data_IF_723423473953
#
_entry.id   IF_723423473953
#
_cell.length_a   1.000
_cell.length_b   1.000
_cell.length_c   1.000
_cell.angle_alpha   90.00
_cell.angle_beta   90.00
_cell.angle_gamma   90.00
#
_symmetry.space_group_name_H-M   'P 1'
#
loop_
_entity.id
_entity.type
_entity.pdbx_description
1 polymer ?
#
# COMPACT_ATOMS: atom_id res chain seq x y z
N UNK A 1 -9.69 4.04 22.70
CA UNK A 1 -9.12 5.13 21.81
C UNK A 1 -10.32 6.07 20.74
N UNK A 2 -9.93 7.12 20.56
CA UNK A 2 -10.53 7.68 19.34
C UNK A 2 -9.58 7.38 18.71
N UNK A 3 -9.74 7.11 16.97
CA UNK A 3 -9.03 6.99 15.76
C UNK A 3 -9.47 7.97 14.85
N UNK A 4 -8.78 8.50 13.65
CA UNK A 4 -9.37 8.79 12.86
C UNK A 4 -8.53 8.11 11.64
N UNK A 5 -9.05 7.94 10.39
CA UNK A 5 -8.60 7.23 9.16
C UNK A 5 -9.05 8.15 8.12
N UNK A 6 -7.62 8.68 7.04
CA UNK A 6 -7.86 9.39 6.40
C UNK A 6 -7.81 8.72 4.60
N UNK A 7 -8.71 8.66 3.96
CA UNK A 7 -9.37 8.09 2.76
C UNK A 7 -9.03 6.49 3.53
N UNK A 8 -10.62 6.48 2.95
CA UNK A 8 -11.69 4.91 3.02
C UNK A 8 -11.84 4.45 2.03
N UNK A 9 -10.67 3.84 0.79
CA UNK A 9 -10.33 3.57 -0.07
C UNK A 9 -10.07 2.16 0.25
N UNK A 10 -9.90 1.01 -0.53
CA UNK A 10 -9.95 -0.74 -0.54
C UNK A 10 -9.09 -0.89 0.60
N UNK A 11 -8.30 -0.13 0.98
CA UNK A 11 -7.81 -0.28 2.51
C UNK A 11 -8.40 0.38 3.49
N UNK A 12 -8.42 1.56 3.32
CA UNK A 12 -8.52 2.39 4.71
C UNK A 12 -9.88 1.85 5.59
N UNK A 13 -11.06 1.79 4.61
CA UNK A 13 -12.69 1.72 4.87
C UNK A 13 -12.32 -0.14 5.97
N UNK A 14 -11.73 -1.40 5.34
CA UNK A 14 -11.60 -2.34 5.96
C UNK A 14 -10.70 -1.79 7.41
N UNK A 15 -9.41 -1.83 7.31
CA UNK A 15 -8.81 -0.95 8.52
C UNK A 15 -9.36 -0.15 9.66
N UNK A 16 -10.80 0.64 9.22
CA UNK A 16 -11.14 1.51 9.52
C UNK A 16 -12.66 0.50 10.27
N UNK A 17 -13.32 -0.69 9.91
CA UNK A 17 -13.71 -1.04 10.25
C UNK A 17 -13.27 -2.25 11.28
N UNK A 18 -12.20 -2.21 10.75
CA UNK A 18 -11.39 -3.58 11.99
C UNK A 18 -10.82 -3.21 13.09
N UNK A 19 -10.45 -1.58 13.43
CA UNK A 19 -9.99 -0.74 14.51
C UNK A 19 -11.28 -0.73 14.99
N UNK A 20 -12.52 -0.25 14.52
CA UNK A 20 -13.52 -0.10 15.16
C UNK A 20 -14.19 -1.27 15.68
N UNK A 21 -14.20 -2.38 15.20
CA UNK A 21 -14.04 -3.87 15.88
C UNK A 21 -13.79 -4.36 17.07
N UNK A 22 -12.50 -4.04 17.23
CA UNK A 22 -11.80 -3.77 18.22
C UNK A 22 -12.17 -3.17 19.53
N UNK A 23 -13.26 -2.06 19.19
CA UNK A 23 -14.05 -1.81 20.24
C UNK A 23 -13.44 -0.25 20.15
N UNK A 24 -12.75 0.16 19.71
CA UNK A 24 -12.28 2.16 19.57
C UNK A 24 -13.73 2.55 18.93
N UNK A 25 -13.42 3.97 19.15
CA UNK A 25 -14.31 4.64 18.09
C UNK A 25 -13.87 5.83 17.20
N UNK A 26 -14.20 5.30 15.98
CA UNK A 26 -13.12 5.74 14.49
C UNK A 26 -14.07 6.65 13.68
N UNK A 27 -13.28 7.46 12.90
CA UNK A 27 -14.01 8.48 12.39
C UNK A 27 -13.60 8.41 11.07
N UNK A 28 -14.07 7.77 10.03
CA UNK A 28 -13.40 7.72 8.35
C UNK A 28 -13.40 9.50 7.79
N UNK A 29 -12.60 9.30 6.87
CA UNK A 29 -12.55 10.74 6.02
C UNK A 29 -12.24 10.33 4.66
N UNK A 30 -13.19 10.80 3.98
CA UNK A 30 -12.79 10.79 2.55
C UNK A 30 -13.33 12.13 1.29
N UNK A 31 -12.96 12.01 0.62
CA UNK A 31 -13.25 13.45 -0.46
C UNK A 31 -14.13 12.79 -0.99
N UNK A 32 -14.68 11.55 -1.16
CA UNK A 32 -15.89 11.88 -2.11
C UNK A 32 -17.29 11.88 -0.89
N UNK A 33 -17.96 12.22 -1.31
CA UNK A 33 -19.17 12.49 -0.10
C UNK A 33 -20.07 11.15 -0.32
N UNK A 34 -20.10 10.55 -1.21
CA UNK A 34 -20.84 9.33 -1.75
C UNK A 34 -20.39 8.15 -0.82
N UNK A 35 -19.22 8.07 -0.54
CA UNK A 35 -18.09 7.50 0.17
C UNK A 35 -18.49 7.06 1.40
N UNK A 36 -18.38 8.66 2.03
CA UNK A 36 -19.01 8.88 3.59
C UNK A 36 -20.25 8.61 3.73
N UNK A 37 -21.32 8.92 2.86
CA UNK A 37 -22.79 8.61 2.74
C UNK A 37 -23.39 7.04 2.71
N UNK A 38 -22.30 5.88 2.27
CA UNK A 38 -22.40 4.53 1.72
C UNK A 38 -21.53 4.08 3.42
N UNK A 39 -20.72 4.43 3.91
CA UNK A 39 -20.31 3.48 4.78
C UNK A 39 -21.29 3.96 5.75
N UNK A 40 -21.76 5.49 6.02
CA UNK A 40 -23.02 5.84 7.38
C UNK A 40 -24.61 4.85 7.04
N UNK A 41 -24.59 4.38 5.79
CA UNK A 41 -25.53 3.14 5.86
C UNK A 41 -25.19 2.03 6.17
N UNK A 42 -24.33 1.74 6.58
CA UNK A 42 -23.46 0.36 6.60
C UNK A 42 -23.54 -0.80 4.71
N UNK A 43 -22.87 0.75 4.21
CA UNK A 43 -23.16 -0.32 2.60
C UNK A 43 -21.58 0.16 2.13
N UNK A 44 -21.25 -0.91 1.43
CA UNK A 44 -19.87 -1.16 0.67
C UNK A 44 -19.45 -0.15 -0.28
N UNK A 45 -18.77 0.53 -0.57
CA UNK A 45 -18.16 1.34 -1.87
C UNK A 45 -17.59 0.63 -2.40
N UNK A 46 -17.03 -0.50 -1.92
CA UNK A 46 -15.94 -1.03 -3.03
C UNK A 46 -16.25 -2.48 -2.64
N UNK A 47 -17.33 -3.12 -3.75
CA UNK A 47 -17.09 -4.70 -3.41
C UNK A 47 -16.29 -5.34 -3.70
N UNK A 48 -15.68 -6.80 -2.80
CA UNK A 48 -14.98 -8.01 -3.44
C UNK A 48 -13.54 -7.74 -1.84
N UNK A 49 -14.06 -7.20 -0.98
CA UNK A 49 -13.48 -7.74 0.21
C UNK A 49 -14.17 -8.38 1.06
N UNK A 50 -13.79 -9.59 1.44
CA UNK A 50 -14.30 -10.70 2.43
C UNK A 50 -14.61 -10.13 3.60
N UNK A 51 -15.68 -10.42 4.43
CA UNK A 51 -16.64 -9.60 5.30
C UNK A 51 -16.56 -8.21 5.85
N UNK A 52 -16.54 -6.86 4.92
CA UNK A 52 -16.50 -5.63 4.96
C UNK A 52 -18.13 -5.71 4.86
N UNK A 53 -18.81 -6.25 4.50
CA UNK A 53 -20.39 -5.56 4.86
C UNK A 53 -20.62 -6.18 6.17
N UNK A 54 -20.47 -7.23 6.54
CA UNK A 54 -20.84 -7.57 7.81
C UNK A 54 -20.17 -7.15 8.80
N UNK A 55 -18.97 -6.45 8.94
CA UNK A 55 -18.35 -5.36 9.47
C UNK A 55 -18.95 -3.87 9.87
N UNK A 56 -19.27 -3.53 8.69
CA UNK A 56 -19.71 -1.92 8.61
C UNK A 56 -21.29 -2.20 9.47
N UNK A 57 -22.21 -3.08 8.79
CA UNK A 57 -23.21 -3.57 9.69
C UNK A 57 -22.94 -3.51 11.36
N UNK A 58 -22.15 -3.98 11.73
CA UNK A 58 -21.57 -4.57 13.09
C UNK A 58 -21.48 -2.68 13.35
N UNK A 59 -20.24 -1.86 13.24
CA UNK A 59 -19.23 -0.80 13.67
C UNK A 59 -20.57 0.14 14.01
N UNK A 60 -20.63 0.18 12.45
CA UNK A 60 -21.97 1.64 12.14
C UNK A 60 -23.07 1.13 13.05
N UNK A 61 -23.75 0.59 13.34
CA UNK A 61 -24.89 0.17 13.69
C UNK A 61 -24.70 0.07 15.40
N UNK A 62 -23.69 0.20 16.18
CA UNK A 62 -23.59 0.29 17.20
C UNK A 62 -22.58 1.83 17.48
N UNK A 63 -22.35 2.57 16.44
CA UNK A 63 -22.35 4.23 16.63
C UNK A 63 -20.69 3.89 16.62
N UNK A 64 -19.78 3.19 16.35
CA UNK A 64 -18.35 2.88 17.14
C UNK A 64 -17.49 3.42 15.95
N UNK A 65 -18.16 3.38 14.16
CA UNK A 65 -17.69 3.85 12.93
C UNK A 65 -18.26 4.75 12.40
N UNK A 66 -18.12 6.59 12.11
CA UNK A 66 -19.12 7.41 11.16
C UNK A 66 -18.07 7.84 10.31
N UNK A 67 -18.50 8.25 9.32
CA UNK A 67 -18.10 8.61 8.40
C UNK A 67 -18.07 10.41 8.05
N UNK A 68 -17.16 11.25 7.75
CA UNK A 68 -17.30 12.40 7.14
C UNK A 68 -16.05 13.03 6.19
N UNK A 69 -16.52 14.51 5.42
CA UNK A 69 -15.65 14.82 4.51
C UNK A 69 -14.75 15.87 4.95
N UNK A 70 -14.59 16.12 5.80
CA UNK A 70 -14.41 17.71 6.71
C UNK A 70 -12.94 16.49 7.68
N UNK A 71 -11.72 16.47 6.95
CA UNK A 71 -10.72 15.74 7.58
C UNK A 71 -9.86 16.70 9.22
N UNK A 72 -9.75 17.63 8.52
CA UNK A 72 -9.57 18.90 9.65
C UNK A 72 -10.87 19.33 11.18
N UNK A 73 -11.42 19.27 10.61
CA UNK A 73 -12.87 18.40 11.56
C UNK A 73 -12.69 17.51 12.34
N UNK A 74 -12.49 16.42 11.94
CA UNK A 74 -12.46 15.07 12.42
C UNK A 74 -11.04 15.60 13.18
N UNK A 75 -10.01 15.53 13.29
CA UNK A 75 -8.89 15.84 13.59
C UNK A 75 -8.93 16.47 14.51
N UNK A 76 -9.64 17.77 14.81
CA UNK A 76 -9.88 18.57 15.82
C UNK A 76 -10.19 18.44 16.66
N UNK A 77 -11.39 17.19 16.62
CA UNK A 77 -11.42 16.32 18.17
C UNK A 77 -10.91 15.84 19.46
N UNK A 78 -9.51 15.77 18.44
CA UNK A 78 -8.43 15.19 19.65
C UNK A 78 -8.39 14.17 19.27
N UNK A 79 -8.15 13.18 18.66
CA UNK A 79 -7.49 11.66 18.23
C UNK A 79 -6.42 11.18 19.09
N UNK A 80 -6.50 9.89 19.57
CA UNK A 80 -5.34 9.22 19.98
C UNK A 80 -4.45 8.95 19.03
N UNK A 81 -4.91 8.59 17.86
CA UNK A 81 -4.59 8.40 16.11
C UNK A 81 -5.12 8.97 14.92
N UNK A 82 -4.26 9.43 14.28
CA UNK A 82 -4.58 9.52 13.33
C UNK A 82 -3.99 8.90 12.16
N UNK A 83 -4.55 7.61 11.28
CA UNK A 83 -3.82 6.90 10.10
C UNK A 83 -4.51 7.50 8.83
N UNK A 84 -3.04 7.79 8.29
CA UNK A 84 -3.46 8.88 6.48
C UNK A 84 -3.00 7.67 5.39
N UNK A 85 -4.17 7.28 5.16
CA UNK A 85 -4.09 5.94 3.40
C UNK A 85 -3.95 6.55 2.53
N UNK A 86 -3.59 7.52 1.84
CA UNK A 86 -4.38 8.37 0.49
C UNK A 86 -3.29 7.77 -0.48
N UNK A 87 -3.54 7.68 -1.62
CA UNK A 87 -2.38 7.03 -2.85
C UNK A 87 -1.67 7.63 -3.13
N UNK A 88 -0.54 7.14 -3.30
CA UNK A 88 0.91 7.97 -3.82
C UNK A 88 0.89 7.07 -5.57
N UNK A 89 0.73 7.96 -6.23
CA UNK A 89 0.95 7.78 -7.53
C UNK A 89 2.12 7.87 -8.35
N UNK A 90 2.36 8.30 -9.47
CA UNK A 90 3.58 8.09 -10.39
C UNK A 90 3.53 9.13 -11.40
N UNK A 91 3.86 10.28 -11.67
CA UNK A 91 3.55 11.12 -12.79
C UNK A 91 4.07 10.47 -14.24
N UNK A 92 4.01 10.89 -15.56
CA UNK A 92 4.28 9.87 -16.63
C UNK A 92 5.72 10.27 -16.72
N UNK A 93 6.72 11.07 -16.02
CA UNK A 93 8.21 10.39 -15.91
C UNK A 93 8.39 9.62 -14.28
N UNK A 94 7.49 8.55 -14.36
CA UNK A 94 7.60 7.83 -12.97
C UNK A 94 8.23 8.11 -11.56
N UNK A 95 8.02 9.59 -11.76
CA UNK A 95 8.18 10.46 -10.44
C UNK A 95 6.77 10.64 -9.56
N UNK A 96 7.19 10.54 -7.84
CA UNK A 96 6.16 10.41 -6.90
C UNK A 96 5.61 11.55 -7.31
N UNK A 97 3.47 11.99 -7.49
CA UNK A 97 3.05 12.88 -7.89
C UNK A 97 2.57 12.82 -6.11
N UNK A 98 3.19 14.06 -5.61
CA UNK A 98 2.73 14.31 -4.03
C UNK A 98 1.47 15.07 -3.92
N UNK A 99 0.73 15.97 -4.51
CA UNK A 99 -0.19 16.51 -4.49
C UNK A 99 -1.44 15.92 -3.57
N UNK A 100 -1.77 14.52 -3.87
CA UNK A 100 -2.82 14.12 -2.56
C UNK A 100 -2.40 13.94 -1.30
N UNK A 101 -0.78 13.76 -1.26
CA UNK A 101 -0.63 13.02 0.41
C UNK A 101 -0.11 14.57 1.35
N UNK A 102 0.02 15.57 -0.20
CA UNK A 102 0.31 17.11 0.30
C UNK A 102 -0.98 17.62 0.94
N UNK A 103 -2.06 17.41 0.58
CA UNK A 103 -3.74 18.00 0.57
C UNK A 103 -4.06 17.17 1.88
N UNK A 104 -3.86 15.77 2.30
CA UNK A 104 -3.94 15.43 3.05
C UNK A 104 -3.56 15.53 4.58
N UNK A 105 -2.17 15.23 4.09
CA UNK A 105 -1.34 16.21 5.62
C UNK A 105 -1.53 17.68 5.90
N UNK A 106 -2.09 18.56 4.91
CA UNK A 106 -2.51 19.57 5.19
C UNK A 106 -3.84 20.03 5.96
N UNK A 107 -4.91 19.04 5.90
CA UNK A 107 -5.89 19.06 6.50
C UNK A 107 -5.64 18.63 7.93
N UNK A 108 -4.94 17.41 8.07
CA UNK A 108 -4.63 17.00 9.22
C UNK A 108 -3.99 17.64 10.29
N UNK A 109 -2.83 18.51 9.51
CA UNK A 109 -2.07 19.43 10.20
C UNK A 109 -2.81 20.87 10.92
N UNK A 110 -4.32 21.46 9.76
CA UNK A 110 -5.05 22.29 10.51
C UNK A 110 -5.64 21.79 11.28
N UNK A 111 -6.11 20.76 11.66
CA UNK A 111 -6.92 20.35 12.91
C UNK A 111 -6.00 19.46 14.23
N UNK A 112 -4.41 19.41 13.90
CA UNK A 112 -3.65 18.35 14.77
C UNK A 112 -3.52 19.22 16.20
N UNK A 113 -3.55 18.47 17.23
CA UNK A 113 -3.86 18.81 18.40
C UNK A 113 -2.77 18.21 19.44
N UNK A 114 -2.37 18.41 20.44
CA UNK A 114 -1.28 17.88 21.03
C UNK A 114 -1.73 16.30 21.94
N UNK A 115 -0.79 15.27 21.71
CA UNK A 115 -0.78 14.14 22.22
C UNK A 115 -1.53 13.21 21.21
N UNK A 116 -1.76 13.53 20.15
CA UNK A 116 -1.86 12.91 18.94
C UNK A 116 -0.73 12.58 18.22
N UNK A 117 -0.68 10.93 18.27
CA UNK A 117 0.26 9.88 16.72
C UNK A 117 -0.68 10.03 15.55
N UNK A 118 0.14 11.03 14.68
CA UNK A 118 0.16 10.79 13.19
C UNK A 118 1.17 9.60 12.58
N UNK A 119 0.00 8.13 11.73
CA UNK A 119 0.50 7.40 11.18
C UNK A 119 0.51 7.55 9.58
N UNK A 120 1.27 7.34 9.21
CA UNK A 120 1.66 7.46 7.40
C UNK A 120 1.23 5.74 6.84
N UNK A 121 0.31 5.21 6.32
CA UNK A 121 0.51 3.82 6.00
C UNK A 121 0.30 3.89 4.08
N UNK A 122 0.34 4.64 3.79
CA UNK A 122 0.37 5.24 2.34
C UNK A 122 2.34 4.61 2.15
N UNK A 123 2.42 3.84 1.07
CA UNK A 123 3.43 3.40 0.76
C UNK A 123 4.83 4.71 0.10
N UNK A 124 5.63 4.84 0.94
CA UNK A 124 6.48 6.26 0.42
C UNK A 124 7.78 5.93 0.09
N UNK A 125 8.45 6.97 -0.81
CA UNK A 125 9.69 7.03 -1.11
C UNK A 125 10.69 6.92 0.85
N UNK A 126 12.01 6.37 0.63
CA UNK A 126 12.55 6.66 2.29
C UNK A 126 12.63 7.72 2.47
N UNK A 127 12.60 8.35 3.60
CA UNK A 127 13.00 9.54 4.78
C UNK A 127 11.52 10.34 4.20
N UNK A 128 11.06 9.86 3.59
CA UNK A 128 9.18 10.68 3.21
C UNK A 128 8.92 11.40 4.60
N UNK A 129 8.48 11.02 5.06
CA UNK A 129 7.95 11.01 6.62
C UNK A 129 8.23 11.91 7.50
N UNK A 130 10.14 12.11 7.51
CA UNK A 130 10.42 12.40 8.54
C UNK A 130 10.90 13.93 7.73
N UNK A 131 10.97 14.09 6.15
CA UNK A 131 11.67 14.93 5.44
C UNK A 131 10.58 15.53 4.86
N UNK A 132 9.49 15.46 4.32
CA UNK A 132 8.01 16.15 4.04
C UNK A 132 6.76 16.02 4.78
N UNK A 133 6.73 15.11 5.29
CA UNK A 133 5.32 14.97 6.25
C UNK A 133 5.34 15.36 7.93
N UNK A 134 6.47 15.06 8.63
CA UNK A 134 6.56 15.83 9.70
C UNK A 134 6.78 17.25 9.70
N UNK A 135 7.55 17.91 9.06
CA UNK A 135 7.73 19.04 8.65
C UNK A 135 6.64 19.88 8.37
N UNK A 136 5.02 19.38 7.32
CA UNK A 136 4.49 19.92 6.71
C UNK A 136 3.09 19.84 7.69
N UNK A 137 3.26 18.84 8.91
CA UNK A 137 1.88 18.66 10.46
C UNK A 137 3.01 19.76 11.22
N UNK A 138 3.82 19.96 11.64
CA UNK A 138 4.60 21.02 12.30
C UNK A 138 4.20 22.55 11.79
N UNK A 139 4.20 22.73 10.44
CA UNK A 139 4.14 24.52 9.79
C UNK A 139 2.94 24.37 10.10
N UNK A 140 1.97 23.65 9.51
CA UNK A 140 0.43 23.74 9.66
C UNK A 140 -0.20 23.53 11.02
N UNK A 141 0.36 23.13 11.78
CA UNK A 141 -0.66 23.12 13.38
C UNK A 141 0.07 23.91 14.05
N UNK A 142 1.83 24.18 13.77
CA UNK A 142 2.50 25.06 14.83
C UNK A 142 2.94 24.45 16.23
N UNK A 143 3.02 23.03 15.69
CA UNK A 143 3.14 22.07 16.71
C UNK A 143 4.18 21.63 17.00
N UNK A 144 5.15 21.38 17.98
CA UNK A 144 6.49 20.56 17.55
C UNK A 144 6.56 19.41 17.51
N UNK A 145 7.59 18.68 16.54
CA UNK A 145 7.75 16.82 16.10
C UNK A 145 8.51 16.62 17.47
N UNK A 146 7.70 15.39 17.89
CA UNK A 146 7.84 14.97 18.65
C UNK A 146 8.23 15.11 19.97
N UNK A 147 7.56 15.91 20.55
CA UNK A 147 7.46 16.64 22.03
C UNK A 147 6.11 16.88 22.01
N UNK A 148 4.66 17.84 20.75
CA UNK A 148 3.57 17.92 21.23
C UNK A 148 2.63 16.68 20.49
N UNK A 149 3.17 16.58 19.53
CA UNK A 149 2.91 15.32 18.52
C UNK A 149 3.64 14.03 18.17
N UNK A 150 2.98 13.08 17.75
CA UNK A 150 4.61 11.85 17.15
C UNK A 150 4.19 11.74 15.84
N UNK A 151 5.13 10.99 14.67
CA UNK A 151 5.04 11.02 13.59
C UNK A 151 5.54 9.39 13.29
N UNK A 152 4.79 8.45 12.95
CA UNK A 152 5.06 7.14 12.81
C UNK A 152 5.00 6.96 11.30
N UNK A 153 5.90 5.74 11.01
CA UNK A 153 5.10 5.11 9.66
C UNK A 153 4.84 3.51 9.64
N UNK A 154 3.72 2.70 9.34
CA UNK A 154 3.01 1.68 9.74
C UNK A 154 2.77 1.28 8.11
N UNK A 155 3.50 0.68 7.00
CA UNK A 155 3.25 0.40 5.76
C UNK A 155 2.56 -0.75 5.92
N UNK A 156 1.14 -0.47 5.32
CA UNK A 156 0.06 -1.46 4.85
C UNK A 156 0.81 -2.88 4.12
N UNK A 157 0.56 -4.06 4.59
CA UNK A 157 1.04 -5.59 4.12
C UNK A 157 0.09 -6.02 3.32
N UNK A 158 -1.39 -6.05 3.81
CA UNK A 158 -2.49 -6.78 3.25
C UNK A 158 -2.75 -6.71 1.30
N UNK A 159 -3.39 -8.11 1.56
CA UNK A 159 -4.17 -8.20 -0.37
C UNK A 159 -5.52 -7.73 -0.15
N UNK A 160 -5.92 -7.10 -1.38
CA UNK A 160 -7.42 -6.84 -1.28
C UNK A 160 -8.27 -8.19 -1.29
N UNK A 161 -9.47 -8.10 -0.63
CA UNK A 161 -9.97 -9.29 -1.03
C UNK A 161 -9.91 -10.53 0.36
N UNK A 162 -9.09 -10.05 1.34
CA UNK A 162 -8.42 -10.81 2.35
C UNK A 162 -7.94 -9.34 3.24
N UNK A 163 -8.25 -9.04 3.34
CA UNK A 163 -7.57 -7.43 4.31
C UNK A 163 -7.91 -8.34 5.98
N UNK A 164 -8.90 -8.46 6.39
CA UNK A 164 -9.03 -8.90 7.42
C UNK A 164 -8.16 -9.97 8.25
N UNK A 165 -8.47 -10.94 7.59
CA UNK A 165 -7.41 -12.37 7.77
C UNK A 165 -6.04 -11.78 7.44
N UNK A 166 -5.47 -11.08 6.63
CA UNK A 166 -4.00 -10.46 6.98
C UNK A 166 -3.95 -9.47 7.84
N UNK A 167 -4.42 -8.97 8.49
CA UNK A 167 -4.17 -8.03 9.69
C UNK A 167 -4.51 -8.73 10.75
N UNK A 168 -4.93 -9.87 10.79
CA UNK A 168 -4.57 -10.99 12.07
C UNK A 168 -3.64 -12.14 11.83
N UNK A 169 -3.14 -11.93 10.59
CA UNK A 169 -1.94 -12.70 10.50
C UNK A 169 -0.58 -12.16 10.37
N UNK A 170 -0.33 -11.18 9.40
CA UNK A 170 1.15 -10.67 9.11
C UNK A 170 1.74 -9.48 10.34
N UNK A 171 2.90 -9.74 10.95
CA UNK A 171 3.57 -8.52 11.79
C UNK A 171 3.19 -7.41 11.43
N UNK A 172 2.57 -6.48 11.88
CA UNK A 172 2.66 -4.72 11.91
C UNK A 172 3.94 -3.98 11.98
N UNK A 173 4.99 -3.22 11.28
CA UNK A 173 5.97 -2.74 10.92
C UNK A 173 5.21 -1.48 11.79
N UNK A 174 5.96 -0.99 12.76
CA UNK A 174 5.94 0.80 13.11
C UNK A 174 7.26 1.01 13.35
N UNK A 175 7.19 2.23 12.44
CA UNK A 175 8.80 3.19 12.37
C UNK A 175 8.31 4.31 12.98
N UNK A 176 9.25 4.61 14.09
CA UNK A 176 9.10 5.97 14.69
C UNK A 176 10.25 7.46 14.08
N UNK A 177 10.20 8.30 14.21
CA UNK A 177 10.89 9.81 14.18
C UNK A 177 11.76 9.82 15.49
N UNK A 178 11.33 9.16 16.18
CA UNK A 178 11.79 8.97 17.39
C UNK A 178 11.51 7.66 18.15
N UNK A 179 12.53 7.27 19.15
CA UNK A 179 11.87 6.09 20.25
C UNK A 179 10.76 6.02 20.70
N UNK A 180 10.59 7.42 21.52
CA UNK A 180 9.11 7.69 21.76
C UNK A 180 8.17 7.60 21.17
N UNK A 181 8.05 8.12 19.63
CA UNK A 181 7.05 8.02 18.71
C UNK A 181 7.23 6.56 17.97
N UNK A 182 7.89 5.97 18.14
CA UNK A 182 7.89 4.76 17.42
C UNK A 182 7.44 3.64 18.81
N UNK A 183 7.77 4.01 20.22
CA UNK A 183 6.68 3.24 21.33
C UNK A 183 5.79 3.38 21.22
N UNK A 184 5.33 4.25 21.43
CA UNK A 184 3.88 4.97 21.35
C UNK A 184 2.93 4.54 20.10
N UNK A 185 3.83 4.44 19.13
CA UNK A 185 2.71 3.70 17.67
C UNK A 185 3.05 2.47 18.26
N UNK A 186 3.77 1.50 18.45
CA UNK A 186 3.66 0.35 18.85
C UNK A 186 2.33 -0.32 20.26
N UNK A 187 2.61 0.36 21.01
CA UNK A 187 1.14 0.67 21.87
C UNK A 187 -0.17 0.79 21.22
N UNK A 188 -0.01 2.07 20.26
CA UNK A 188 -1.15 2.03 19.63
C UNK A 188 -1.98 1.00 18.84
N UNK A 189 -0.84 0.70 18.17
CA UNK A 189 -1.34 -0.49 16.81
C UNK A 189 -1.40 -1.81 17.97
N UNK A 190 -1.03 -2.13 18.92
CA UNK A 190 -1.28 -3.27 19.80
C UNK A 190 -2.33 -3.10 20.32
N UNK A 191 -3.27 -2.13 20.51
CA UNK A 191 -4.73 -2.29 20.84
C UNK A 191 -5.76 -2.37 20.27
N UNK A 192 -5.15 -2.65 18.51
CA UNK A 192 -6.26 -3.42 17.58
C UNK A 192 -5.33 -4.32 16.58
N UNK A 193 -3.95 -4.75 16.52
CA UNK A 193 -3.69 -5.99 16.12
C UNK A 193 -4.06 -6.54 16.84
N UNK A 194 -4.42 -7.68 16.30
CA UNK A 194 -4.91 -8.99 17.28
C UNK A 194 -4.67 -10.34 16.97
N UNK A 195 -4.68 -11.43 16.80
CA UNK A 195 -4.85 -13.10 16.52
C UNK A 195 -3.49 -13.38 16.11
N UNK A 196 -2.43 -14.02 15.24
CA UNK A 196 -1.48 -14.46 15.31
C UNK A 196 -0.74 -12.81 15.19
N UNK A 197 -0.92 -11.93 14.46
CA UNK A 197 -0.24 -10.96 13.97
C UNK A 197 0.55 -10.95 15.57
N UNK A 198 1.76 -10.22 15.21
CA UNK A 198 2.50 -9.35 16.41
C UNK A 198 2.70 -7.47 15.66
N UNK A 199 2.70 -6.65 16.35
CA UNK A 199 3.30 -5.28 16.29
C UNK A 199 4.88 -5.16 16.59
N UNK A 200 5.43 -5.24 15.43
CA UNK A 200 7.23 -5.15 15.58
C UNK A 200 7.71 -3.49 15.04
N UNK A 201 8.55 -3.41 16.45
CA UNK A 201 9.14 -1.64 16.10
C UNK A 201 10.15 -2.22 14.99
N UNK A 202 10.53 -1.19 13.94
CA UNK A 202 11.39 -0.98 13.16
C UNK A 202 12.74 -0.70 13.40
N UNK A 203 12.79 0.59 14.11
CA UNK A 203 14.00 1.08 14.89
C UNK A 203 13.86 2.55 14.22
N UNK A 204 13.11 2.84 13.15
CA UNK A 204 13.20 4.20 12.55
C UNK A 204 11.98 3.99 11.46
N UNK A 205 11.53 5.30 10.97
CA UNK A 205 10.32 5.49 9.93
C UNK A 205 10.97 5.32 8.38
N UNK A 206 11.93 4.71 8.14
CA UNK A 206 13.29 4.47 6.87
C UNK A 206 13.10 3.38 6.88
N UNK A 207 13.39 2.40 8.12
CA UNK A 207 13.56 1.12 8.20
C UNK A 207 12.13 0.89 7.71
N UNK A 208 11.20 1.00 7.74
CA UNK A 208 9.83 0.98 8.37
C UNK A 208 9.46 0.84 6.63
N UNK A 209 9.93 1.79 5.85
CA UNK A 209 9.43 2.71 4.25
C UNK A 209 10.11 1.39 3.08
N UNK A 210 11.83 1.54 3.98
CA UNK A 210 12.43 0.96 2.90
C UNK A 210 12.34 -0.73 2.98
N UNK A 211 11.54 -1.54 4.06
CA UNK A 211 10.88 -2.80 4.27
C UNK A 211 10.08 -3.28 3.18
N UNK A 212 9.23 -2.00 3.09
CA UNK A 212 7.77 -2.28 2.07
C UNK A 212 8.37 -2.26 1.19
N UNK A 213 8.87 -0.85 0.04
CA UNK A 213 10.02 -1.17 -0.73
C UNK A 213 10.79 -2.51 -1.37
N UNK A 214 11.42 -2.90 -0.23
CA UNK A 214 12.34 -4.15 -0.69
C UNK A 214 10.83 -5.23 -0.90
N UNK A 215 10.50 -5.57 -0.56
CA UNK A 215 8.90 -6.69 -0.23
C UNK A 215 8.81 -6.02 -1.77
N UNK A 216 8.33 -5.21 -2.37
CA UNK A 216 7.81 -4.94 -3.32
C UNK A 216 8.53 -5.03 -4.70
N UNK A 217 9.95 -4.64 -4.69
CA UNK A 217 10.85 -4.51 -5.34
C UNK A 217 11.37 -5.66 -5.46
N UNK A 218 11.41 -6.29 -4.30
CA UNK A 218 11.50 -7.95 -4.56
C UNK A 218 11.24 -8.79 -5.47
N UNK A 219 9.60 -8.18 -5.55
CA UNK A 219 8.77 -9.33 -6.21
C UNK A 219 8.70 -9.05 -7.42
N UNK A 220 9.09 -7.63 -7.82
CA UNK A 220 9.36 -7.33 -9.83
C UNK A 220 10.58 -7.98 -10.29
N UNK A 221 11.89 -7.33 -9.12
CA UNK A 221 13.15 -8.28 -9.42
C UNK A 221 12.64 -10.05 -10.11
N UNK A 222 12.03 -10.50 -9.23
CA UNK A 222 12.00 -11.70 -9.47
C UNK A 222 10.77 -11.95 -10.43
N UNK A 223 9.98 -11.40 -10.80
CA UNK A 223 9.03 -11.90 -12.16
C UNK A 223 9.53 -11.04 -12.94
N UNK A 224 10.88 -10.23 -13.09
CA UNK A 224 11.64 -10.16 -14.14
C UNK A 224 12.53 -10.89 -14.72
N UNK A 225 13.31 -11.62 -13.67
CA UNK A 225 14.06 -13.06 -13.76
C UNK A 225 13.26 -14.12 -14.83
N UNK A 226 12.16 -14.27 -13.97
CA UNK A 226 11.33 -15.12 -14.55
C UNK A 226 10.68 -14.70 -15.91
N UNK A 227 10.41 -13.57 -16.50
CA UNK A 227 10.73 -13.20 -17.65
C UNK A 227 11.47 -13.41 -18.29
N UNK A 228 13.04 -13.31 -18.16
CA UNK A 228 13.80 -14.00 -19.22
C UNK A 228 14.01 -15.13 -18.95
N UNK A 229 13.72 -15.98 -17.52
CA UNK A 229 13.91 -17.44 -18.55
C UNK A 229 13.39 -17.91 -19.28
N UNK A 230 11.86 -17.51 -19.56
CA UNK A 230 10.50 -17.81 -20.20
C UNK A 230 11.38 -17.67 -21.56
N UNK A 231 12.03 -16.01 -22.17
CA UNK A 231 12.43 -15.90 -22.67
C UNK A 231 13.90 -16.66 -23.46
N UNK A 232 14.05 -16.83 -23.04
CA UNK A 232 15.51 -18.24 -23.01
C UNK A 232 14.75 -19.65 -22.81
N UNK A 233 14.34 -19.49 -22.77
CA UNK A 233 13.45 -21.31 -22.55
C UNK A 233 12.55 -20.79 -23.82
N UNK A 234 12.17 -20.08 -24.32
CA UNK A 234 11.87 -20.30 -25.85
C UNK A 234 12.37 -20.80 -27.05
N UNK A 235 13.52 -19.62 -26.56
CA UNK A 235 14.80 -19.76 -28.14
C UNK A 235 15.78 -21.75 -27.88
N UNK A 236 14.98 -21.80 -26.91
CA UNK A 236 15.94 -23.68 -26.84
C UNK A 236 14.62 -24.23 -27.11
N UNK A 237 13.38 -24.03 -26.79
CA UNK A 237 12.39 -25.24 -27.36
C UNK A 237 12.04 -25.71 -26.12
N UNK A 238 12.62 -25.44 -24.68
CA UNK A 238 11.74 -26.14 -23.76
C UNK A 238 10.81 -25.13 -22.78
N UNK A 239 10.18 -26.34 -22.24
CA UNK A 239 9.06 -26.04 -21.13
C UNK A 239 9.31 -25.35 -20.13
N UNK A 240 9.29 -23.80 -19.79
CA UNK A 240 9.79 -22.65 -18.49
C UNK A 240 9.50 -22.76 -17.86
N UNK A 241 8.19 -23.12 -17.80
CA UNK A 241 7.20 -24.19 -16.49
C UNK A 241 7.54 -25.14 -15.15
N UNK A 242 8.13 -26.15 -16.47
CA UNK A 242 8.94 -27.39 -15.69
C UNK A 242 10.08 -27.06 -15.36
N UNK A 243 11.07 -25.85 -16.05
CA UNK A 243 12.51 -25.56 -15.58
C UNK A 243 11.92 -24.33 -13.99
N UNK A 244 11.39 -23.78 -13.72
CA UNK A 244 10.87 -22.89 -12.63
C UNK A 244 10.50 -23.98 -11.60
N UNK A 245 9.26 -24.86 -11.86
CA UNK A 245 9.16 -26.03 -10.99
C UNK A 245 9.96 -26.86 -10.71
N UNK A 246 11.24 -27.41 -11.48
CA UNK A 246 12.19 -27.90 -10.85
C UNK A 246 13.12 -27.29 -10.16
N UNK A 247 13.67 -26.46 -10.62
CA UNK A 247 14.39 -25.04 -9.70
C UNK A 247 13.89 -24.65 -8.28
N UNK A 248 12.80 -24.80 -8.53
CA UNK A 248 12.15 -24.10 -6.64
C UNK A 248 11.72 -25.63 -5.94
N UNK A 249 12.53 -26.61 -6.55
CA UNK A 249 12.09 -28.01 -5.76
C UNK A 249 12.85 -28.08 -4.35
N UNK A 250 13.88 -27.01 -4.74
CA UNK A 250 15.08 -27.08 -3.62
C UNK A 250 14.54 -25.35 -2.65
N UNK A 251 15.00 -25.67 -1.41
CA UNK A 251 14.54 -24.27 -0.38
C UNK A 251 15.29 -22.96 -0.50
N UNK A 252 16.02 -23.02 -1.47
CA UNK A 252 17.05 -21.61 -1.94
C UNK A 252 16.25 -20.89 -2.74
N UNK A 253 15.32 -21.43 -3.64
CA UNK A 253 14.89 -20.69 -5.08
C UNK A 253 13.80 -20.36 -4.73
N UNK A 254 12.79 -19.48 -4.92
CA UNK A 254 11.02 -18.83 -5.24
C UNK A 254 11.42 -18.11 -6.50
N UNK A 255 11.55 -18.81 -7.38
CA UNK A 255 11.04 -17.80 -8.74
C UNK A 255 9.97 -17.83 -8.86
N UNK A 256 9.12 -16.87 -9.18
CA UNK A 256 7.70 -16.68 -9.89
C UNK A 256 7.56 -17.04 -11.22
N UNK A 257 6.05 -16.78 -11.60
CA UNK A 257 5.78 -16.87 -13.00
C UNK A 257 5.86 -16.05 -13.61
N UNK A 258 6.28 -16.24 -15.17
CA UNK A 258 6.24 -15.36 -16.08
C UNK A 258 4.94 -14.78 -16.24
N UNK A 259 5.06 -13.74 -16.94
CA UNK A 259 3.68 -12.99 -17.43
C UNK A 259 4.03 -12.13 -18.45
N UNK A 260 2.48 -11.44 -19.48
CA UNK A 260 2.99 -10.87 -20.28
C UNK A 260 2.90 -9.28 -19.78
N UNK A 261 2.44 -8.91 -18.42
CA UNK A 261 2.76 -7.90 -18.15
C UNK A 261 2.54 -8.06 -16.70
N UNK A 262 2.91 -7.19 -15.89
CA UNK A 262 2.96 -6.85 -14.48
C UNK A 262 1.70 -5.68 -13.63
N UNK A 263 0.62 -6.79 -13.27
CA UNK A 263 -0.52 -5.99 -12.89
C UNK A 263 -0.60 -5.68 -11.73
N UNK A 264 -1.71 -4.65 -11.52
CA UNK A 264 -2.19 -4.50 -9.97
C UNK A 264 -1.08 -2.98 -9.80
N UNK A 265 -1.28 -2.01 -8.77
CA UNK A 265 -1.20 -0.72 -8.19
C UNK A 265 0.17 -0.66 -7.89
N UNK A 266 0.67 -2.08 -7.31
CA UNK A 266 1.97 -1.81 -6.15
C UNK A 266 3.40 -2.38 -6.81
N UNK A 267 3.18 -3.78 -7.75
CA UNK A 267 4.35 -4.07 -8.04
C UNK A 267 4.91 -2.84 -9.23
N UNK A 268 4.20 -2.84 -10.05
CA UNK A 268 4.53 -1.30 -11.47
C UNK A 268 5.04 -0.21 -10.73
N UNK A 269 4.54 0.34 -9.71
CA UNK A 269 4.78 1.77 -9.05
C UNK A 269 6.23 1.24 -7.82
N UNK A 270 6.06 0.94 -6.50
CA UNK A 270 6.75 0.90 -6.04
C UNK A 270 8.20 0.90 -6.14
N UNK A 271 8.96 -0.05 -7.27
CA UNK A 271 10.03 0.22 -7.69
C UNK A 271 10.85 1.89 -8.07
N UNK A 272 9.79 2.27 -9.04
CA UNK A 272 9.58 3.75 -8.85
C UNK A 272 10.39 4.53 -7.38
N UNK A 273 9.46 4.10 -6.12
CA UNK A 273 9.51 5.00 -4.67
C UNK A 273 11.06 4.17 -4.79
N UNK A 274 11.52 3.43 -4.72
CA UNK A 274 12.90 2.78 -4.63
C UNK A 274 14.02 3.59 -4.96
N UNK A 275 14.24 3.66 -6.67
CA UNK A 275 14.66 4.27 -7.52
C UNK A 275 14.54 5.98 -7.18
N UNK A 276 13.37 6.33 -6.67
CA UNK A 276 13.56 7.91 -6.41
C UNK A 276 14.80 8.38 -5.03
N UNK A 277 14.78 7.49 -4.13
CA UNK A 277 15.90 7.51 -3.13
C UNK A 277 17.10 7.08 -3.51
N UNK A 278 17.08 6.16 -4.16
CA UNK A 278 18.82 5.57 -4.74
C UNK A 278 18.38 5.07 -6.09
N UNK A 279 19.14 6.23 -6.92
CA UNK A 279 19.19 6.56 -8.19
C UNK A 279 20.57 5.63 -9.00
N UNK A 280 21.47 4.89 -8.29
CA UNK A 280 22.20 4.14 -8.44
C UNK A 280 21.91 2.53 -7.96
N UNK A 281 20.87 2.45 -7.83
CA UNK A 281 20.16 0.82 -7.58
C UNK A 281 20.08 0.51 -9.34
N UNK A 282 20.89 -0.63 -10.06
CA UNK A 282 20.27 -1.09 -11.22
C UNK A 282 19.11 -1.71 -10.96
N UNK A 283 19.24 -3.20 -10.08
CA UNK A 283 18.59 -4.38 -10.54
C UNK A 283 17.16 -3.98 -10.58
N UNK A 284 16.59 -2.79 -9.71
CA UNK A 284 15.02 -2.37 -10.13
C UNK A 284 14.85 -1.59 -11.01
N UNK A 285 15.66 -1.08 -11.76
CA UNK A 285 15.48 -0.49 -13.10
C UNK A 285 15.71 -1.30 -14.31
N UNK A 286 16.76 -1.86 -14.55
CA UNK A 286 16.48 -3.18 -15.76
C UNK A 286 15.52 -4.30 -15.28
N UNK A 287 14.40 -4.76 -14.07
CA UNK A 287 13.68 -5.22 -13.57
C UNK A 287 12.35 -4.60 -14.52
N UNK A 288 12.34 -3.50 -14.06
CA UNK A 288 11.08 -2.47 -15.06
C UNK A 288 11.45 -2.52 -16.34
N UNK A 289 12.55 -2.57 -16.69
CA UNK A 289 12.93 -2.21 -18.09
C UNK A 289 12.37 -4.08 -18.90
N UNK A 290 12.81 -5.08 -18.49
CA UNK A 290 12.20 -5.94 -18.83
C UNK A 290 11.12 -6.55 -18.34
N UNK A 291 10.01 -6.05 -17.60
CA UNK A 291 8.57 -6.19 -17.42
C UNK A 291 8.41 -5.59 -18.43
N UNK A 292 8.85 -4.09 -18.51
CA UNK A 292 8.18 -3.71 -19.66
C UNK A 292 7.91 -3.90 -20.77
N UNK A 293 8.67 -5.04 -21.73
CA UNK A 293 9.31 -5.19 -22.61
C UNK A 293 8.40 -6.59 -23.22
N UNK A 294 7.65 -7.10 -21.74
CA UNK A 294 7.33 -8.34 -22.15
C UNK A 294 5.40 -8.53 -22.85
N UNK A 295 4.96 -7.07 -22.52
CA UNK A 295 3.95 -6.98 -23.68
C UNK A 295 4.31 -7.16 -25.44
N UNK A 296 5.43 -6.72 -25.33
CA UNK A 296 6.06 -6.28 -27.03
C UNK A 296 6.52 -7.82 -27.35
N UNK A 297 6.87 -8.74 -26.34
CA UNK A 297 7.57 -9.92 -26.43
C UNK A 297 6.30 -11.02 -27.02
N UNK A 298 4.90 -10.65 -25.99
CA UNK A 298 4.19 -11.49 -26.49
C UNK A 298 3.61 -11.24 -28.20
N UNK A 299 3.82 -9.88 -28.10
CA UNK A 299 2.98 -9.85 -29.54
C UNK A 299 4.09 -10.27 -31.00
N UNK A 300 4.98 -10.18 -30.70
CA UNK A 300 6.04 -10.99 -31.35
C UNK A 300 5.69 -12.35 -31.50
N UNK A 301 5.98 -12.84 -30.52
CA UNK A 301 5.40 -14.73 -30.00
C UNK A 301 4.22 -14.89 -30.84
N UNK A 302 3.45 -13.82 -31.15
CA UNK A 302 1.82 -14.14 -31.85
C UNK A 302 2.11 -14.17 -33.04
N UNK A 303 3.23 -12.91 -33.57
CA UNK A 303 3.27 -13.03 -34.99
C UNK A 303 3.77 -14.14 -35.56
N UNK A 304 4.97 -14.69 -35.09
CA UNK A 304 5.80 -16.01 -35.58
C UNK A 304 4.26 -16.90 -35.72
N UNK A 305 3.67 -17.23 -34.32
CA UNK A 305 2.32 -18.23 -34.53
C UNK A 305 1.93 -17.69 -35.76
N UNK A 306 1.60 -16.82 -36.57
CA UNK A 306 0.39 -16.38 -37.63
C UNK A 306 1.24 -16.82 -38.88
N UNK A 307 2.40 -16.71 -38.83
CA UNK A 307 3.95 -16.90 -40.40
C UNK A 307 3.96 -14.98 -40.94
N UNK A 308 4.36 -14.90 -39.84
CA UNK A 308 4.70 -13.34 -39.56
C UNK A 308 3.97 -12.14 -39.92
N UNK A 309 2.47 -12.25 -40.39
CA UNK A 309 1.86 -10.93 -40.54
C UNK A 309 0.94 -10.68 -39.40
N UNK A 310 0.25 -9.82 -38.93
CA UNK A 310 -0.86 -9.46 -38.02
C UNK A 310 -1.47 -8.31 -38.67
N UNK A 311 -2.02 -7.81 -39.72
CA UNK A 311 -2.77 -7.33 -40.21
C UNK A 311 -4.05 -8.43 -40.57
N UNK A 312 -5.18 -7.47 -40.53
CA UNK A 312 -6.42 -8.50 -40.53
C UNK A 312 -6.34 -9.39 -39.82
N UNK A 313 -6.07 -9.70 -38.36
CA UNK A 313 -5.70 -10.92 -37.36
C UNK A 313 -6.77 -10.63 -36.53
N UNK A 314 -7.92 -12.00 -35.88
CA UNK A 314 -8.84 -11.58 -35.36
C UNK A 314 -8.04 -12.21 -34.15
N UNK A 315 -8.01 -11.52 -32.69
CA UNK A 315 -7.07 -11.27 -31.79
C UNK A 315 -8.33 -11.64 -30.70
N UNK A 316 -8.11 -12.47 -29.48
CA UNK A 316 -9.15 -12.25 -28.18
C UNK A 316 -7.84 -12.72 -27.25
N UNK A 317 -8.31 -11.38 -25.87
CA UNK A 317 -7.50 -11.34 -24.94
C UNK A 317 -8.04 -11.94 -23.70
N UNK A 318 -7.86 -13.32 -23.27
CA UNK A 318 -8.86 -13.47 -22.07
C UNK A 318 -8.09 -13.04 -20.90
N UNK A 319 -9.07 -12.33 -19.96
CA UNK A 319 -8.43 -11.60 -19.07
C UNK A 319 -8.35 -10.44 -19.34
N UNK A 320 -8.48 -9.34 -18.59
CA UNK A 320 -8.03 -7.82 -18.63
C UNK A 320 -8.13 -7.23 -16.91
N UNK A 321 -6.71 -7.28 -16.60
CA UNK A 321 -6.40 -7.06 -15.16
C UNK A 321 -5.96 -5.66 -15.04
N UNK A 322 -6.29 -4.75 -14.09
CA UNK A 322 -6.02 -3.68 -13.51
C UNK A 322 -4.59 -4.08 -13.07
#
# INVERSE_FOLDING_TARGET
MHVVVVALGKIGLPLAAHIARAGHRVVGCDVDPRVCELVNRAEEPFPGEAGLAAALAEVVGDGRLRAQTDTTAAVAEGPDLVIAVPPLLVDAAARPDWRILDAVVADIAAGLRPGTTVSVETTLPVGTTRERVAPALAAGSGLEPERDFFTVFSPERVYSGRIFRDLDTYPKLVGGLSAAGEARGVELYRSFIGGAAEVWPMGSAEAAELTKLAETTYRDINIAFANELARHADALGVDVARVIDAANSQPFSHIHRPGVAVGGHCIPVYPHFYLHGDREARLPAVAREVNRGMPGYAVERLREALGGELAGARVVILGVAY
#
